data_IF_161682230618
#
_entry.id   IF_161682230618
#
_cell.length_a   1.000
_cell.length_b   1.000
_cell.length_c   1.000
_cell.angle_alpha   90.00
_cell.angle_beta   90.00
_cell.angle_gamma   90.00
#
_symmetry.space_group_name_H-M   'P 1'
#
loop_
_entity.id
_entity.type
_entity.pdbx_description
1 polymer ?
#
# COMPACT_ATOMS: atom_id res chain seq x y z
N UNK A 1 -19.28 -3.92 -10.03
CA UNK A 1 -18.40 -2.53 -9.66
C UNK A 1 -18.69 -1.37 -9.02
N UNK A 2 -20.14 -1.38 -9.43
CA UNK A 2 -21.11 -0.31 -8.53
C UNK A 2 -21.66 -0.76 -7.53
N UNK A 3 -21.94 -1.88 -6.92
CA UNK A 3 -22.37 -2.24 -5.97
C UNK A 3 -21.38 -1.99 -4.75
N UNK A 4 -20.17 -2.40 -5.29
CA UNK A 4 -18.87 -2.91 -4.18
C UNK A 4 -17.95 -1.52 -4.02
N UNK A 5 -18.38 -0.40 -4.60
CA UNK A 5 -17.65 0.86 -4.14
C UNK A 5 -18.97 1.69 -3.48
N UNK A 6 -19.81 1.26 -3.56
CA UNK A 6 -21.18 1.73 -1.81
C UNK A 6 -20.83 1.70 -0.85
N UNK A 7 -20.29 0.60 -0.79
CA UNK A 7 -19.71 -0.08 0.89
C UNK A 7 -18.49 0.17 1.11
N UNK A 8 -17.68 1.48 0.47
CA UNK A 8 -16.31 2.23 0.18
C UNK A 8 -17.00 3.26 0.74
N UNK A 9 -17.07 3.73 1.79
CA UNK A 9 -17.46 4.86 2.47
C UNK A 9 -15.80 6.21 1.93
N UNK A 10 -16.14 6.23 0.34
CA UNK A 10 -15.03 7.26 -0.06
C UNK A 10 -15.73 8.52 -0.46
N UNK A 11 -16.85 8.17 -0.92
CA UNK A 11 -17.49 9.39 -1.49
C UNK A 11 -18.36 10.27 -0.63
N UNK A 12 -19.30 9.71 0.99
CA UNK A 12 -19.41 10.90 1.96
C UNK A 12 -18.45 12.20 1.69
N UNK A 13 -16.93 12.42 1.20
CA UNK A 13 -15.71 13.11 1.23
C UNK A 13 -16.70 14.53 0.47
N UNK A 14 -17.16 14.33 -0.37
CA UNK A 14 -17.52 15.13 -1.18
C UNK A 14 -18.61 15.38 -0.90
N UNK A 15 -19.72 14.88 0.12
CA UNK A 15 -20.77 15.49 0.50
C UNK A 15 -21.19 16.50 1.93
N UNK A 16 -20.27 16.37 2.70
CA UNK A 16 -19.70 16.53 3.81
C UNK A 16 -18.94 18.62 3.78
N UNK A 17 -19.71 19.33 4.22
CA UNK A 17 -19.12 20.20 4.08
C UNK A 17 -18.41 20.83 5.47
N UNK A 18 -17.08 21.45 5.61
CA UNK A 18 -16.31 22.06 6.59
C UNK A 18 -16.74 22.30 7.75
N UNK A 19 -17.83 23.78 7.20
CA UNK A 19 -18.43 23.81 8.26
C UNK A 19 -19.37 23.31 8.91
N UNK A 20 -19.80 22.46 8.42
CA UNK A 20 -20.93 21.49 9.35
C UNK A 20 -20.00 20.40 10.25
N UNK A 21 -18.88 20.52 9.87
CA UNK A 21 -17.87 19.42 10.82
C UNK A 21 -17.72 20.62 11.88
N UNK A 22 -16.73 21.71 11.78
CA UNK A 22 -16.34 22.56 12.89
C UNK A 22 -17.17 23.59 13.95
N UNK A 23 -18.56 23.72 13.12
CA UNK A 23 -19.56 24.03 14.05
C UNK A 23 -20.32 24.07 15.37
N UNK A 24 -20.45 24.89 16.47
CA UNK A 24 -19.76 24.52 17.47
C UNK A 24 -18.40 23.85 17.98
N UNK A 25 -17.79 23.75 17.32
CA UNK A 25 -16.78 22.84 17.92
C UNK A 25 -15.21 23.84 18.52
N UNK A 26 -15.42 25.11 18.50
CA UNK A 26 -14.89 25.89 18.89
C UNK A 26 -15.32 26.63 20.94
N UNK A 27 -14.16 26.21 21.08
CA UNK A 27 -14.38 26.16 22.70
C UNK A 27 -13.52 27.52 23.47
N UNK A 28 -14.36 28.42 24.39
CA UNK A 28 -13.49 29.12 24.86
C UNK A 28 -12.52 28.31 25.90
N UNK A 29 -11.37 29.06 26.06
CA UNK A 29 -10.74 28.43 26.80
C UNK A 29 -10.68 29.03 27.98
N UNK A 30 -11.00 28.68 28.87
CA UNK A 30 -11.05 28.48 30.45
C UNK A 30 -9.84 29.35 30.86
N UNK A 31 -9.67 30.50 31.42
CA UNK A 31 -8.32 30.92 32.21
C UNK A 31 -8.06 32.05 31.91
N UNK A 32 -7.80 32.56 30.61
CA UNK A 32 -7.82 33.31 29.66
C UNK A 32 -8.41 34.86 30.10
N UNK A 33 -9.08 34.76 30.60
CA UNK A 33 -9.84 36.32 31.25
C UNK A 33 -8.92 37.09 32.04
N UNK A 34 -7.70 36.45 32.90
CA UNK A 34 -7.15 36.83 34.01
C UNK A 34 -5.59 37.07 32.88
N UNK A 35 -4.69 38.26 32.80
CA UNK A 35 -3.80 38.62 32.18
C UNK A 35 -2.64 37.94 32.80
N UNK A 36 -2.58 37.00 33.30
CA UNK A 36 -1.54 36.16 34.25
C UNK A 36 -0.82 35.18 34.17
N UNK A 37 -1.96 34.40 32.87
CA UNK A 37 -1.67 33.31 32.07
C UNK A 37 -0.95 33.33 30.90
N UNK A 38 0.04 32.41 30.46
CA UNK A 38 0.46 32.71 29.08
C UNK A 38 -0.93 32.46 28.19
N UNK A 39 -0.96 33.44 27.26
CA UNK A 39 -1.80 33.17 25.94
C UNK A 39 -1.52 31.95 25.09
N UNK A 40 -2.63 31.14 25.45
CA UNK A 40 -2.66 29.95 24.23
C UNK A 40 -2.84 30.09 22.94
N UNK A 41 -1.61 31.04 22.14
CA UNK A 41 -1.50 31.80 21.06
C UNK A 41 -0.83 33.22 21.27
N UNK A 42 -0.26 33.04 22.43
CA UNK A 42 1.20 33.85 23.10
C UNK A 42 1.89 32.81 22.18
N UNK A 43 3.14 34.05 22.58
CA UNK A 43 3.97 33.19 21.96
C UNK A 43 4.73 31.81 22.02
N UNK A 44 4.36 30.88 21.37
CA UNK A 44 4.25 29.23 21.46
C UNK A 44 3.10 28.36 22.21
N UNK A 45 1.92 29.06 21.80
CA UNK A 45 0.78 27.65 22.24
C UNK A 45 0.37 26.96 20.64
N UNK A 46 1.26 26.07 19.85
CA UNK A 46 1.15 25.18 19.30
C UNK A 46 0.62 23.82 19.50
N UNK A 47 -0.31 23.97 19.06
CA UNK A 47 -1.12 22.68 19.40
C UNK A 47 -1.03 21.44 18.07
N UNK A 48 -0.51 20.13 18.72
CA UNK A 48 -0.69 19.30 17.76
C UNK A 48 -1.19 17.80 17.70
N UNK A 49 -2.20 17.62 16.76
CA UNK A 49 -2.59 16.20 16.82
C UNK A 49 -1.44 15.44 15.89
N UNK A 50 -1.02 13.92 16.53
CA UNK A 50 -0.08 13.27 15.66
C UNK A 50 -0.64 11.47 15.54
N UNK A 51 -0.06 11.42 14.12
CA UNK A 51 -0.45 9.84 13.89
C UNK A 51 -1.77 9.25 13.65
N UNK A 52 -2.55 10.54 13.04
CA UNK A 52 -3.92 10.16 12.69
C UNK A 52 -3.79 9.03 11.41
N UNK A 53 -4.01 8.11 11.10
CA UNK A 53 -3.78 6.86 10.20
C UNK A 53 -5.64 7.24 9.45
N UNK A 54 -4.79 7.71 8.10
CA UNK A 54 -5.77 7.80 6.83
C UNK A 54 -5.70 7.27 5.84
N UNK A 55 -6.95 6.79 4.45
CA UNK A 55 -6.28 6.27 3.56
C UNK A 55 -7.23 7.07 2.52
N UNK A 56 -6.87 7.40 1.27
CA UNK A 56 -7.19 7.99 0.44
C UNK A 56 -6.75 6.83 -0.91
N UNK A 57 -7.50 7.67 -2.12
CA UNK A 57 -7.33 6.77 -3.32
C UNK A 57 -6.63 7.96 -4.47
N UNK A 58 -5.34 7.68 -4.70
CA UNK A 58 -4.52 8.36 -5.92
C UNK A 58 -5.35 8.24 -6.83
N UNK A 59 -5.50 9.59 -7.69
CA UNK A 59 -6.14 10.12 -8.38
C UNK A 59 -5.32 9.59 -9.73
N UNK A 60 -4.25 9.25 -9.72
CA UNK A 60 -3.53 8.87 -10.98
C UNK A 60 -3.40 7.83 -11.30
N UNK A 61 -3.70 6.93 -10.54
CA UNK A 61 -4.04 4.60 -10.68
C UNK A 61 -5.19 4.26 -10.15
N UNK A 62 -6.00 5.14 -9.19
CA UNK A 62 -7.67 4.63 -8.39
C UNK A 62 -6.69 3.43 -7.55
N UNK A 63 -5.54 3.69 -6.89
CA UNK A 63 -5.30 2.64 -6.20
C UNK A 63 -4.98 3.15 -4.88
N UNK A 64 -5.66 2.39 -3.43
CA UNK A 64 -5.48 3.16 -2.18
C UNK A 64 -3.98 3.92 -1.86
N UNK A 65 -3.91 4.27 -1.10
CA UNK A 65 -2.45 4.58 -0.28
C UNK A 65 -3.05 5.28 1.06
N UNK A 66 -1.87 5.02 1.90
CA UNK A 66 -1.85 5.07 3.61
C UNK A 66 -1.03 6.35 3.36
N UNK A 67 -2.16 6.99 4.45
CA UNK A 67 -1.62 8.20 5.02
C UNK A 67 -1.40 8.51 6.70
N UNK A 68 -0.15 9.08 7.23
CA UNK A 68 -0.30 9.36 8.17
C UNK A 68 0.20 10.79 8.41
N UNK A 69 -1.25 11.41 8.82
CA UNK A 69 -1.32 12.94 9.39
C UNK A 69 -1.14 13.03 10.76
N UNK A 70 -0.24 14.35 10.67
CA UNK A 70 -0.14 15.50 11.76
C UNK A 70 -0.58 16.94 10.98
N UNK A 71 -1.12 17.20 12.43
CA UNK A 71 -1.96 18.31 11.99
C UNK A 71 -1.91 19.15 13.48
N UNK A 72 -1.32 20.48 13.01
CA UNK A 72 -0.78 21.98 14.56
C UNK A 72 -1.61 22.79 13.85
N UNK A 73 -2.06 23.95 14.85
CA UNK A 73 -2.48 24.99 14.45
C UNK A 73 -2.08 25.71 15.94
N UNK A 74 -1.98 27.13 15.74
CA UNK A 74 -2.29 28.33 16.95
C UNK A 74 -3.43 28.89 16.93
N UNK A 75 -3.78 28.82 18.11
CA UNK A 75 -5.16 29.32 18.50
C UNK A 75 -5.20 30.81 18.12
N UNK A 76 -6.19 31.67 17.90
CA UNK A 76 -6.22 33.30 17.97
C UNK A 76 -7.40 32.87 18.62
N UNK A 77 -7.91 34.46 19.63
CA UNK A 77 -9.34 34.83 19.43
C UNK A 77 -9.44 33.94 20.92
N UNK A 78 -8.46 34.12 21.55
CA UNK A 78 -8.96 32.81 22.88
C UNK A 78 -10.07 31.73 23.05
N UNK A 79 -9.84 30.97 21.78
CA UNK A 79 -10.68 30.12 21.51
C UNK A 79 -9.72 29.03 21.12
N UNK A 80 -10.09 27.67 21.63
CA UNK A 80 -9.44 26.20 20.99
C UNK A 80 -10.43 25.41 20.71
N UNK A 81 -10.18 24.30 19.57
CA UNK A 81 -11.24 23.79 18.54
C UNK A 81 -10.86 22.63 19.10
N UNK A 82 -12.10 21.49 19.30
CA UNK A 82 -12.28 20.14 19.75
C UNK A 82 -10.72 19.27 18.56
N UNK A 83 -10.03 18.57 19.29
CA UNK A 83 -9.26 18.00 18.55
C UNK A 83 -10.06 17.00 17.74
N UNK A 84 -10.85 16.04 18.00
CA UNK A 84 -11.28 15.04 17.54
C UNK A 84 -12.43 15.80 15.65
N UNK A 85 -12.20 17.24 15.72
CA UNK A 85 -12.39 17.96 14.17
C UNK A 85 -11.36 18.15 13.57
N UNK A 86 -10.30 18.49 14.06
CA UNK A 86 -9.12 18.51 13.05
C UNK A 86 -9.14 17.09 12.46
N UNK A 87 -9.15 15.83 13.08
CA UNK A 87 -9.10 14.58 12.90
C UNK A 87 -10.67 14.57 11.57
N UNK A 88 -11.04 14.61 11.75
CA UNK A 88 -12.64 14.63 10.66
C UNK A 88 -12.69 15.59 9.51
N UNK A 89 -12.31 16.74 10.01
CA UNK A 89 -11.88 17.49 8.55
C UNK A 89 -10.61 16.93 7.78
N UNK A 90 -9.77 16.40 7.93
CA UNK A 90 -8.40 15.75 7.53
C UNK A 90 -9.15 14.26 6.67
N UNK A 91 -9.86 13.75 7.41
CA UNK A 91 -10.65 12.60 6.79
C UNK A 91 -11.71 12.96 5.98
N UNK A 92 -12.46 14.06 5.95
CA UNK A 92 -13.53 14.21 4.46
C UNK A 92 -12.80 14.18 3.40
N UNK A 93 -11.43 14.95 3.24
CA UNK A 93 -10.94 15.31 2.33
C UNK A 93 -9.37 14.11 1.79
N UNK A 94 -9.74 13.30 2.61
CA UNK A 94 -8.85 12.04 2.51
C UNK A 94 -9.42 10.79 1.78
N UNK A 95 -11.16 11.11 2.29
CA UNK A 95 -12.35 10.23 1.48
C UNK A 95 -12.42 10.78 0.13
N UNK A 96 -11.55 11.28 -0.82
CA UNK A 96 -11.84 11.85 -2.12
C UNK A 96 -10.73 11.14 -3.05
N UNK A 97 -10.52 11.40 -4.26
CA UNK A 97 -9.35 11.23 -4.75
C UNK A 97 -8.48 11.91 -4.73
N UNK A 98 -7.23 11.66 -4.30
CA UNK A 98 -6.27 12.89 -4.17
C UNK A 98 -5.01 12.60 -4.34
N UNK A 99 -3.98 13.70 -4.60
CA UNK A 99 -2.42 13.93 -4.81
C UNK A 99 -2.05 14.12 -3.30
N UNK A 100 -0.99 13.52 -2.52
CA UNK A 100 -0.17 14.10 -1.59
C UNK A 100 -0.54 15.85 -0.93
N UNK A 101 0.34 16.40 -1.87
CA UNK A 101 0.14 17.72 -1.75
C UNK A 101 -0.79 18.41 -1.79
N UNK A 102 -1.35 18.04 -2.46
CA UNK A 102 -3.34 18.67 -3.04
C UNK A 102 -4.40 18.36 -1.67
N UNK A 103 -3.63 17.12 -0.93
CA UNK A 103 -4.79 16.86 0.35
C UNK A 103 -4.17 17.87 0.90
N UNK A 104 -2.83 17.84 1.62
CA UNK A 104 -1.74 18.69 2.82
C UNK A 104 -2.88 20.23 2.72
N UNK A 105 -2.70 20.55 1.32
CA UNK A 105 -3.49 22.09 1.05
C UNK A 105 -4.60 22.43 1.26
N UNK A 106 -5.59 21.31 0.76
CA UNK A 106 -7.13 21.17 1.11
C UNK A 106 -7.44 21.53 2.47
N UNK A 107 -7.02 20.70 2.98
CA UNK A 107 -7.15 20.24 4.67
C UNK A 107 -6.34 21.71 5.44
N UNK A 108 -5.41 21.57 5.17
CA UNK A 108 -4.64 23.29 5.85
C UNK A 108 -5.65 24.72 5.36
N UNK A 109 -6.10 24.75 4.43
CA UNK A 109 -6.67 25.63 3.83
C UNK A 109 -8.23 25.66 4.58
N UNK A 110 -8.93 24.53 4.75
CA UNK A 110 -10.15 24.28 5.16
C UNK A 110 -10.17 24.32 6.71
N UNK A 111 -8.92 23.97 7.25
CA UNK A 111 -8.92 24.27 8.55
C UNK A 111 -8.67 25.54 9.13
N UNK A 112 -7.76 26.79 8.41
CA UNK A 112 -7.51 28.02 8.38
C UNK A 112 -8.81 29.08 8.12
N UNK A 113 -9.47 28.19 7.51
CA UNK A 113 -11.53 29.25 6.86
C UNK A 113 -11.93 28.71 8.00
N UNK A 114 -12.13 27.66 8.38
CA UNK A 114 -13.36 27.05 9.42
C UNK A 114 -13.01 27.28 10.72
N UNK A 115 -11.75 27.37 11.39
CA UNK A 115 -11.52 27.56 12.31
C UNK A 115 -10.77 29.39 12.87
N UNK A 116 -10.36 29.53 12.02
CA UNK A 116 -9.41 30.77 11.71
C UNK A 116 -8.18 30.74 12.78
N UNK A 117 -7.52 30.20 13.20
CA UNK A 117 -6.58 30.14 13.64
C UNK A 117 -5.53 31.01 13.69
N UNK A 118 -4.17 31.45 14.22
CA UNK A 118 -3.26 32.49 14.14
C UNK A 118 -2.26 31.74 12.54
N UNK A 119 -2.28 30.24 12.78
CA UNK A 119 -1.83 29.27 12.21
C UNK A 119 -1.89 27.91 11.48
N UNK A 120 -1.95 27.33 10.52
CA UNK A 120 -2.19 26.29 10.44
C UNK A 120 -1.06 25.39 9.84
N UNK A 121 0.05 24.16 10.74
CA UNK A 121 0.76 23.14 9.91
C UNK A 121 0.17 21.80 9.97
N UNK A 122 0.77 21.19 8.90
CA UNK A 122 0.04 19.76 8.42
C UNK A 122 1.00 19.63 7.53
N UNK A 123 1.59 18.24 8.16
CA UNK A 123 2.40 16.89 7.37
C UNK A 123 1.85 15.73 7.64
N UNK A 124 2.30 15.14 5.87
CA UNK A 124 1.35 14.06 5.35
C UNK A 124 2.75 13.13 5.33
N UNK A 125 2.94 11.70 5.84
CA UNK A 125 3.73 10.43 5.26
C UNK A 125 2.87 9.68 4.58
N UNK A 126 3.14 9.94 3.59
CA UNK A 126 1.67 9.31 2.21
C UNK A 126 2.82 7.62 1.55
N UNK A 127 2.32 6.72 1.75
CA UNK A 127 3.04 5.50 1.71
C UNK A 127 1.92 4.74 -0.17
N UNK A 128 2.15 4.62 -0.99
CA UNK A 128 1.75 4.10 -1.77
C UNK A 128 2.69 3.24 -2.46
N UNK A 129 1.86 1.77 -2.72
CA UNK A 129 1.99 0.29 -3.36
C UNK A 129 2.80 0.52 -4.56
N UNK A 130 3.77 0.25 -5.35
CA UNK A 130 4.07 0.10 -6.56
C UNK A 130 4.19 -1.48 -6.89
N UNK A 131 3.39 -1.17 -8.17
CA UNK A 131 2.94 -2.66 -9.05
C UNK A 131 4.13 -2.35 -10.35
N UNK A 132 5.41 -3.39 -9.81
CA UNK A 132 5.69 -3.24 -11.55
C UNK A 132 5.62 -3.74 -12.54
N UNK A 133 5.72 -3.25 -13.64
CA UNK A 133 5.19 -4.33 -14.90
C UNK A 133 5.78 -5.10 -15.07
N UNK A 134 4.95 -6.62 -15.87
CA UNK A 134 5.45 -8.01 -15.73
C UNK A 134 6.87 -8.18 -16.56
N UNK A 135 6.95 -7.10 -17.40
CA UNK A 135 8.70 -7.15 -18.29
C UNK A 135 9.87 -6.92 -17.25
N UNK A 136 9.52 -6.12 -16.62
CA UNK A 136 10.68 -5.72 -15.14
C UNK A 136 10.75 -6.64 -14.58
N UNK A 137 9.80 -7.68 -14.05
CA UNK A 137 10.11 -8.73 -13.01
C UNK A 137 10.95 -9.64 -13.33
N UNK A 138 11.32 -9.94 -14.96
CA UNK A 138 11.99 -10.48 -15.66
C UNK A 138 13.63 -10.42 -16.21
N UNK A 139 13.34 -8.95 -16.01
CA UNK A 139 14.80 -8.21 -16.51
C UNK A 139 15.85 -7.89 -15.48
N UNK A 140 14.94 -7.34 -14.19
CA UNK A 140 15.58 -6.83 -12.50
C UNK A 140 15.78 -7.55 -12.06
N UNK A 141 16.86 -8.16 -11.69
CA UNK A 141 17.48 -8.48 -10.32
C UNK A 141 17.41 -7.51 -8.86
N UNK A 142 17.20 -6.22 -9.49
CA UNK A 142 16.94 -5.40 -8.08
C UNK A 142 15.78 -5.38 -7.96
N UNK A 143 15.73 -5.40 -6.62
CA UNK A 143 14.48 -5.09 -5.69
C UNK A 143 14.32 -3.50 -5.33
N UNK A 144 13.59 -3.39 -6.37
CA UNK A 144 13.23 -2.09 -5.94
C UNK A 144 11.91 -2.15 -5.11
N UNK A 145 11.82 -0.93 -4.41
CA UNK A 145 11.22 -1.08 -2.96
C UNK A 145 9.36 -1.01 -3.23
N UNK A 146 8.73 -2.19 -3.15
CA UNK A 146 7.30 -1.89 -3.56
C UNK A 146 6.35 -0.97 -3.34
N UNK A 147 6.92 -0.19 -2.34
CA UNK A 147 6.38 1.15 -1.63
C UNK A 147 7.09 2.05 -1.53
N UNK A 148 6.56 3.24 -1.92
CA UNK A 148 6.89 4.74 -2.59
C UNK A 148 6.26 5.60 -1.02
N UNK A 149 7.00 6.15 -0.16
CA UNK A 149 7.27 6.88 0.78
C UNK A 149 7.34 7.80 0.34
N UNK A 150 6.33 8.73 0.64
CA UNK A 150 6.33 10.60 0.17
C UNK A 150 5.89 11.27 1.19
N UNK A 151 6.77 12.34 1.60
CA UNK A 151 6.60 13.57 3.15
C UNK A 151 6.68 14.93 2.00
N UNK A 152 5.15 15.20 2.63
CA UNK A 152 4.82 16.64 2.11
C UNK A 152 3.91 17.21 3.15
N UNK A 153 4.32 18.96 2.79
CA UNK A 153 3.87 19.80 4.12
C UNK A 153 3.12 21.03 3.43
N UNK A 154 2.15 21.51 4.36
CA UNK A 154 1.63 22.36 3.77
C UNK A 154 1.00 23.91 5.19
N UNK A 155 0.80 24.61 4.84
CA UNK A 155 0.99 25.91 6.20
C UNK A 155 0.19 27.07 5.69
N UNK A 156 -0.33 27.47 6.30
CA UNK A 156 -0.94 28.75 6.55
C UNK A 156 -1.18 30.08 7.40
N UNK A 157 -1.38 30.91 7.52
CA UNK A 157 -0.63 32.19 8.56
C UNK A 157 0.27 32.15 8.84
N UNK A 158 0.53 32.54 10.14
CA UNK A 158 2.10 32.47 10.62
C UNK A 158 3.22 30.67 10.39
N UNK A 159 2.18 30.18 9.61
CA UNK A 159 3.03 28.73 8.75
C UNK A 159 3.48 29.05 7.56
N UNK A 160 3.18 29.93 6.59
CA UNK A 160 2.58 30.31 5.39
C UNK A 160 4.80 30.45 4.94
N UNK A 161 5.19 30.86 5.62
CA UNK A 161 6.45 31.41 5.41
C UNK A 161 7.54 29.59 6.16
N UNK A 162 7.94 29.37 5.01
CA UNK A 162 8.45 27.74 5.43
C UNK A 162 9.73 28.03 6.23
N UNK A 163 10.61 29.17 6.25
CA UNK A 163 11.74 29.37 7.21
C UNK A 163 11.03 29.98 8.57
N UNK A 164 9.61 30.04 8.76
CA UNK A 164 9.33 30.73 10.21
C UNK A 164 9.68 29.73 11.42
N UNK A 165 10.40 30.23 12.72
CA UNK A 165 10.71 29.69 14.09
C UNK A 165 9.56 28.45 14.31
N UNK A 166 8.42 29.04 13.96
CA UNK A 166 6.93 28.06 14.34
C UNK A 166 7.28 27.04 13.81
N UNK A 167 8.08 26.67 12.82
CA UNK A 167 7.80 25.51 12.11
C UNK A 167 9.03 24.55 12.79
N UNK A 168 10.00 25.15 13.29
CA UNK A 168 10.86 24.40 13.99
C UNK A 168 10.87 23.88 15.31
N UNK A 169 9.64 24.46 16.19
CA UNK A 169 8.58 24.01 17.36
C UNK A 169 8.15 22.48 16.42
N UNK A 170 7.09 23.06 15.46
CA UNK A 170 6.39 22.03 15.28
C UNK A 170 7.29 20.73 14.71
N UNK A 171 8.43 20.66 14.16
CA UNK A 171 9.20 19.31 13.95
C UNK A 171 9.76 19.20 15.18
N UNK A 172 10.71 19.82 16.24
CA UNK A 172 10.67 19.11 17.02
C UNK A 172 9.73 18.12 18.00
N UNK A 173 8.62 18.88 18.38
CA UNK A 173 7.69 18.00 18.74
C UNK A 173 7.34 17.08 18.35
N UNK A 174 7.49 16.54 16.51
CA UNK A 174 7.36 15.44 15.98
C UNK A 174 8.19 14.59 16.00
N UNK A 175 9.93 15.12 16.67
CA UNK A 175 10.67 14.15 16.29
C UNK A 175 10.71 12.96 17.55
N UNK A 176 9.85 13.46 18.79
CA UNK A 176 9.95 12.62 19.78
C UNK A 176 8.98 11.03 19.53
N UNK A 177 8.37 11.32 17.53
CA UNK A 177 7.37 10.27 17.24
C UNK A 177 8.20 9.53 16.20
N UNK A 178 9.54 9.84 16.04
CA UNK A 178 10.40 9.19 15.21
C UNK A 178 10.42 10.19 13.47
N UNK A 179 10.07 10.76 13.28
CA UNK A 179 9.99 11.89 12.40
C UNK A 179 10.82 12.86 12.18
N UNK A 180 11.79 12.08 11.01
CA UNK A 180 12.99 13.02 10.59
C UNK A 180 12.63 14.09 10.16
N UNK A 181 13.31 15.69 10.07
CA UNK A 181 13.40 16.51 8.82
C UNK A 181 14.11 15.98 7.53
N UNK A 182 15.18 15.30 8.11
CA UNK A 182 15.83 14.90 6.34
C UNK A 182 15.49 14.05 5.04
N UNK A 183 14.11 13.27 5.92
CA UNK A 183 13.02 12.60 5.09
C UNK A 183 12.32 13.74 4.26
N UNK A 184 11.95 15.12 4.98
CA UNK A 184 11.12 15.73 4.04
C UNK A 184 11.87 16.71 2.57
N UNK A 185 11.20 15.98 1.61
CA UNK A 185 11.35 16.33 0.52
C UNK A 185 10.62 18.16 0.41
N UNK A 186 11.35 19.12 0.59
CA UNK A 186 10.59 20.06 0.27
C UNK A 186 10.70 20.45 -1.12
N UNK A 187 9.66 21.04 -1.88
CA UNK A 187 9.62 20.93 -3.30
C UNK A 187 9.99 21.48 -3.70
N UNK A 188 11.04 21.11 -4.85
CA UNK A 188 12.19 21.94 -5.75
C UNK A 188 12.98 21.03 -6.45
N UNK A 189 12.44 19.54 -6.56
CA UNK A 189 12.51 18.80 -7.63
C UNK A 189 11.14 18.19 -8.67
N UNK A 190 10.67 19.32 -9.73
CA UNK A 190 9.69 19.29 -10.31
C UNK A 190 9.47 17.85 -10.98
N UNK A 191 10.10 16.60 -11.08
CA UNK A 191 10.63 15.80 -12.21
C UNK A 191 9.98 13.67 -11.32
N UNK A 192 10.17 14.04 -10.13
CA UNK A 192 9.47 13.09 -9.54
C UNK A 192 7.48 12.30 -8.93
N UNK A 193 7.44 11.75 -10.38
CA UNK A 193 5.62 11.82 -9.81
C UNK A 193 5.95 11.20 -8.61
N UNK A 194 4.95 11.18 -7.82
CA UNK A 194 4.01 10.85 -6.64
C UNK A 194 4.30 9.78 -6.93
N UNK A 195 3.15 9.26 -7.75
CA UNK A 195 2.44 7.63 -8.52
C UNK A 195 3.29 6.85 -8.97
N UNK A 196 3.75 5.69 -8.23
CA UNK A 196 4.79 4.93 -8.74
C UNK A 196 3.79 4.41 -10.45
N UNK A 197 2.98 4.53 -10.52
CA UNK A 197 2.08 4.00 -12.02
C UNK A 197 2.61 4.90 -13.12
N UNK A 198 3.22 6.25 -13.04
CA UNK A 198 3.25 7.66 -13.96
C UNK A 198 4.91 7.29 -13.87
N UNK A 199 5.82 7.04 -13.13
CA UNK A 199 7.36 6.62 -13.17
C UNK A 199 7.20 5.87 -14.37
N UNK A 200 6.98 4.81 -14.07
CA UNK A 200 6.85 3.54 -15.25
C UNK A 200 6.46 3.75 -16.30
N UNK A 201 5.73 4.92 -17.10
CA UNK A 201 5.70 4.95 -18.42
C UNK A 201 6.66 6.12 -18.61
N UNK A 202 7.41 6.70 -18.21
CA UNK A 202 8.30 7.42 -18.65
C UNK A 202 9.79 6.41 -19.03
N UNK A 203 9.91 5.26 -18.60
CA UNK A 203 10.91 4.48 -18.86
C UNK A 203 10.56 3.73 -19.83
N UNK A 204 11.11 4.32 -21.60
CA UNK A 204 10.93 3.12 -22.71
C UNK A 204 9.71 1.66 -22.80
N UNK A 205 8.55 2.60 -22.69
CA UNK A 205 7.60 1.81 -23.48
C UNK A 205 8.00 1.24 -24.45
N UNK A 206 8.35 -0.52 -24.26
CA UNK A 206 7.97 -1.82 -25.35
C UNK A 206 6.75 -2.06 -26.28
N UNK A 207 7.31 -2.08 -27.39
CA UNK A 207 5.85 -1.71 -28.16
C UNK A 207 4.74 -2.66 -28.29
N UNK A 208 5.21 -3.57 -27.23
CA UNK A 208 3.97 -4.63 -26.71
C UNK A 208 2.43 -4.07 -25.74
N UNK A 209 2.45 -3.00 -25.61
CA UNK A 209 1.10 -2.61 -25.01
C UNK A 209 0.16 -3.00 -25.94
N UNK A 210 -0.54 -3.97 -24.87
CA UNK A 210 -2.34 -3.70 -25.48
C UNK A 210 -2.88 -2.72 -25.47
N UNK A 211 -3.41 -2.11 -26.05
CA UNK A 211 -4.13 -0.89 -26.02
C UNK A 211 -5.60 -0.77 -25.46
N UNK A 212 -5.39 0.03 -24.19
CA UNK A 212 -6.96 0.28 -23.44
C UNK A 212 -8.23 -0.31 -24.11
N UNK A 213 -8.97 -0.88 -23.95
CA UNK A 213 -10.12 -0.96 -24.77
C UNK A 213 -11.55 0.11 -24.71
N UNK A 214 -11.22 0.79 -25.49
CA UNK A 214 -12.03 2.24 -25.18
C UNK A 214 -13.37 2.17 -24.47
N UNK A 215 -14.36 1.00 -24.55
CA UNK A 215 -15.46 0.59 -24.06
C UNK A 215 -15.47 0.65 -22.46
N UNK A 216 -14.02 0.16 -21.80
CA UNK A 216 -13.39 -0.11 -20.88
C UNK A 216 -13.29 1.21 -20.08
N UNK A 217 -12.49 2.06 -20.72
CA UNK A 217 -12.09 3.65 -20.54
C UNK A 217 -13.10 4.59 -20.06
N UNK A 218 -14.03 4.06 -21.66
CA UNK A 218 -15.29 5.47 -20.69
C UNK A 218 -16.39 4.67 -19.45
N UNK A 219 -16.55 3.42 -19.21
CA UNK A 219 -16.97 3.05 -18.20
C UNK A 219 -16.12 3.40 -17.04
N UNK A 220 -14.89 3.56 -17.21
CA UNK A 220 -14.00 3.82 -15.59
C UNK A 220 -14.38 5.35 -15.48
N UNK A 221 -14.34 6.40 -17.14
CA UNK A 221 -14.66 7.42 -16.80
C UNK A 221 -16.31 8.24 -16.31
N UNK A 222 -17.21 7.11 -16.91
CA UNK A 222 -18.34 7.13 -16.25
C UNK A 222 -18.49 6.89 -15.09
N UNK A 223 -18.05 6.01 -14.32
CA UNK A 223 -18.15 5.71 -12.70
C UNK A 223 -17.63 6.68 -12.40
N UNK A 224 -16.56 7.67 -12.36
CA UNK A 224 -15.82 8.73 -11.92
C UNK A 224 -16.63 10.06 -11.93
N UNK A 225 -17.34 9.96 -13.17
CA UNK A 225 -18.36 11.43 -13.14
C UNK A 225 -19.90 10.91 -12.20
N UNK A 226 -20.26 9.66 -12.24
CA UNK A 226 -21.42 10.06 -11.50
C UNK A 226 -20.86 9.53 -9.54
N UNK A 227 -19.63 9.66 -9.34
CA UNK A 227 -19.30 9.86 -7.85
C UNK A 227 -18.97 11.84 -7.75
N UNK A 228 -19.13 12.36 -8.71
CA UNK A 228 -19.02 13.67 -8.31
C UNK A 228 -17.63 14.23 -9.12
N UNK A 229 -17.13 13.52 -9.53
CA UNK A 229 -15.67 13.96 -10.42
C UNK A 229 -15.35 14.15 -11.21
N UNK A 230 -14.82 15.06 -12.22
CA UNK A 230 -14.69 16.03 -13.39
C UNK A 230 -13.74 14.68 -14.25
N UNK A 231 -13.84 13.93 -14.62
CA UNK A 231 -13.06 12.84 -15.57
C UNK A 231 -12.04 13.92 -16.25
N UNK A 232 -12.71 14.52 -17.14
CA UNK A 232 -11.27 15.60 -17.97
C UNK A 232 -11.04 16.58 -17.07
N UNK A 233 -10.68 16.58 -16.22
CA UNK A 233 -10.16 17.74 -14.99
C UNK A 233 -8.28 16.87 -15.41
N UNK A 234 -7.41 17.75 -15.65
CA UNK A 234 -5.86 17.48 -15.92
C UNK A 234 -5.60 16.56 -15.54
N UNK A 235 -5.55 16.40 -13.79
CA UNK A 235 -5.19 15.46 -13.20
C UNK A 235 -5.67 14.35 -13.13
N UNK A 236 -6.98 14.00 -13.98
CA UNK A 236 -7.72 12.88 -14.24
C UNK A 236 -7.86 12.46 -15.49
N UNK A 237 -6.88 13.17 -16.72
CA UNK A 237 -7.43 13.22 -18.33
C UNK A 237 -7.08 11.37 -18.63
N UNK A 238 -6.15 11.45 -17.68
CA UNK A 238 -4.86 9.90 -18.29
C UNK A 238 -5.26 8.45 -17.70
N UNK A 239 -6.31 8.78 -16.50
CA UNK A 239 -6.47 7.81 -15.33
C UNK A 239 -7.49 6.86 -16.02
N UNK A 240 -8.68 7.11 -16.28
CA UNK A 240 -8.91 5.83 -17.19
C UNK A 240 -8.33 5.18 -17.41
N UNK A 241 -7.49 5.34 -18.60
CA UNK A 241 -6.79 4.44 -19.53
C UNK A 241 -5.45 3.92 -18.32
N UNK A 242 -4.89 4.91 -17.57
CA UNK A 242 -3.85 3.58 -17.12
C UNK A 242 -4.54 2.65 -16.24
N UNK A 243 -5.25 2.83 -15.53
CA UNK A 243 -6.19 2.14 -14.76
C UNK A 243 -6.67 1.10 -15.83
N UNK A 244 -7.31 0.88 -16.64
CA UNK A 244 -7.36 -0.13 -17.04
C UNK A 244 -6.03 -1.25 -18.25
N UNK A 245 -5.57 -0.09 -18.14
CA UNK A 245 -3.75 -0.97 -18.15
C UNK A 245 -4.04 -1.71 -17.23
N UNK A 246 -3.73 -1.47 -16.24
CA UNK A 246 -3.09 -2.02 -15.15
C UNK A 246 -3.93 -3.09 -15.34
N UNK A 247 -5.64 -3.01 -14.91
CA UNK A 247 -6.24 -4.18 -14.69
C UNK A 247 -5.97 -5.49 -15.69
N UNK A 248 -5.59 -4.83 -17.04
CA UNK A 248 -5.32 -5.90 -18.20
C UNK A 248 -3.77 -6.55 -17.94
N UNK A 249 -2.63 -5.86 -16.99
CA UNK A 249 -2.03 -6.86 -17.03
C UNK A 249 -1.89 -8.20 -16.30
N UNK A 250 -2.94 -8.30 -15.47
CA UNK A 250 -3.40 -9.48 -14.78
C UNK A 250 -4.14 -10.49 -15.60
N UNK A 251 -4.71 -10.12 -16.85
CA UNK A 251 -5.13 -10.95 -17.70
C UNK A 251 -4.24 -11.72 -18.77
N UNK A 252 -2.64 -11.33 -18.70
CA UNK A 252 -2.17 -11.35 -19.97
C UNK A 252 -1.34 -13.05 -19.36
N UNK A 253 -1.90 -14.03 -20.51
CA UNK A 253 -1.01 -15.34 -20.72
C UNK A 253 0.36 -15.39 -21.19
N UNK A 254 0.85 -14.19 -21.32
CA UNK A 254 2.50 -14.21 -21.99
C UNK A 254 3.22 -15.37 -20.79
N UNK A 255 2.79 -15.60 -19.39
CA UNK A 255 3.66 -15.99 -18.33
C UNK A 255 3.07 -17.40 -18.33
N UNK A 256 1.99 -18.14 -19.20
CA UNK A 256 2.06 -19.73 -19.39
C UNK A 256 2.72 -20.13 -20.54
N UNK A 257 3.20 -19.58 -21.37
CA UNK A 257 4.34 -19.70 -22.28
C UNK A 257 5.95 -20.07 -21.45
N UNK A 258 6.04 -19.08 -20.94
CA UNK A 258 7.35 -18.53 -20.07
C UNK A 258 7.75 -19.99 -19.34
N UNK A 259 6.21 -20.45 -18.40
CA UNK A 259 6.72 -21.45 -17.28
C UNK A 259 6.32 -22.88 -18.04
N UNK A 260 5.59 -22.89 -18.88
CA UNK A 260 5.53 -24.29 -19.69
C UNK A 260 6.73 -24.72 -20.17
N UNK A 261 7.85 -23.86 -21.05
CA UNK A 261 9.24 -23.80 -21.54
C UNK A 261 9.84 -24.41 -20.68
N UNK A 262 9.94 -23.30 -19.04
CA UNK A 262 10.63 -23.91 -18.27
C UNK A 262 10.89 -25.49 -17.48
N UNK A 263 9.18 -25.87 -17.40
CA UNK A 263 9.35 -26.81 -16.75
C UNK A 263 9.47 -28.19 -17.85
N UNK A 264 8.96 -28.06 -18.60
CA UNK A 264 9.26 -28.94 -19.96
C UNK A 264 10.69 -29.53 -19.99
N UNK A 265 11.85 -28.31 -19.85
CA UNK A 265 13.10 -29.21 -19.70
C UNK A 265 13.76 -29.24 -18.74
N UNK A 266 12.88 -29.74 -17.08
CA UNK A 266 13.45 -29.74 -15.86
C UNK A 266 12.88 -31.31 -15.75
N UNK A 267 12.02 -32.16 -16.31
CA UNK A 267 11.78 -33.38 -16.01
C UNK A 267 12.40 -34.50 -17.25
N UNK A 268 13.60 -34.75 -16.36
CA UNK A 268 14.23 -35.89 -17.00
C UNK A 268 13.37 -36.96 -15.93
N UNK A 269 13.12 -38.06 -16.38
CA UNK A 269 12.15 -38.84 -16.04
C UNK A 269 13.15 -40.03 -14.73
N UNK A 270 13.39 -39.70 -13.53
CA UNK A 270 13.87 -40.19 -12.82
C UNK A 270 12.91 -41.69 -11.70
N UNK A 271 13.78 -42.77 -12.15
CA UNK A 271 12.89 -43.75 -11.91
C UNK A 271 11.81 -44.07 -10.54
N UNK A 272 10.81 -43.73 -10.00
CA UNK A 272 9.90 -43.51 -9.60
C UNK A 272 10.09 -44.85 -8.48
N UNK A 273 10.72 -45.58 -8.32
CA UNK A 273 10.61 -46.85 -7.40
C UNK A 273 11.55 -47.18 -6.45
N UNK A 274 11.92 -45.99 -5.76
CA UNK A 274 12.67 -46.37 -4.38
C UNK A 274 11.76 -45.76 -3.14
N UNK A 275 11.56 -46.56 -2.81
CA UNK A 275 10.99 -46.60 -1.13
C UNK A 275 12.47 -45.45 0.04
N UNK A 276 11.46 -44.32 0.14
CA UNK A 276 12.91 -43.24 0.63
C UNK A 276 12.32 -43.48 2.34
N UNK A 277 13.49 -43.32 2.43
CA UNK A 277 13.21 -43.16 4.66
C UNK A 277 13.45 -41.64 4.69
N UNK A 278 12.28 -41.26 5.09
CA UNK A 278 12.14 -39.83 5.86
C UNK A 278 13.02 -39.20 6.91
N UNK A 279 13.65 -40.04 7.94
CA UNK A 279 13.79 -39.82 9.08
C UNK A 279 15.34 -38.69 8.72
N UNK A 280 16.05 -39.06 7.36
CA UNK A 280 17.42 -38.11 7.39
C UNK A 280 17.20 -37.13 5.98
N UNK A 281 16.38 -36.75 5.94
CA UNK A 281 15.90 -35.39 4.78
C UNK A 281 16.22 -34.47 5.17
N UNK A 282 17.07 -33.66 4.53
CA UNK A 282 16.59 -31.72 5.44
C UNK A 282 15.88 -31.39 4.35
N UNK A 283 15.04 -30.56 5.03
CA UNK A 283 14.14 -29.11 4.55
C UNK A 283 14.93 -28.51 4.11
N UNK A 284 14.93 -28.17 2.70
CA UNK A 284 14.82 -26.79 2.53
C UNK A 284 14.02 -25.71 1.80
N UNK A 285 14.23 -25.02 2.53
CA UNK A 285 13.55 -23.37 2.42
C UNK A 285 13.65 -22.24 1.20
N UNK A 286 13.18 -22.04 0.46
CA UNK A 286 12.61 -20.59 0.21
C UNK A 286 12.20 -19.55 0.65
N UNK A 287 12.66 -18.71 1.08
CA UNK A 287 12.04 -17.57 1.99
C UNK A 287 11.52 -16.21 1.56
N UNK A 288 10.52 -15.56 1.67
CA UNK A 288 10.57 -14.35 1.15
C UNK A 288 10.91 -14.04 -0.37
N UNK A 289 10.17 -15.07 -0.74
CA UNK A 289 9.57 -14.60 -2.44
C UNK A 289 8.69 -13.96 -2.62
N UNK A 290 9.06 -12.35 -3.58
CA UNK A 290 7.93 -11.21 -3.52
C UNK A 290 6.59 -11.99 -4.36
N UNK A 291 5.50 -11.63 -3.92
CA UNK A 291 4.50 -11.54 -4.77
C UNK A 291 3.22 -10.12 -4.45
N UNK A 292 2.75 -10.12 -5.94
CA UNK A 292 1.46 -9.26 -5.73
C UNK A 292 0.31 -9.96 -6.73
N UNK A 293 -0.81 -9.67 -6.36
CA UNK A 293 -1.73 -10.13 -7.14
C UNK A 293 -2.94 -9.38 -7.05
N UNK A 294 -4.14 -10.07 -8.02
CA UNK A 294 -5.42 -8.94 -7.45
C UNK A 294 -6.22 -9.69 -7.22
N UNK A 295 -7.65 -9.03 -6.01
CA UNK A 295 -8.28 -10.24 -5.71
C UNK A 295 -9.34 -9.87 -6.30
N UNK A 296 -10.24 -11.11 -6.83
CA UNK A 296 -11.21 -11.24 -7.90
C UNK A 296 -12.50 -10.86 -7.20
N UNK A 297 -13.05 -10.40 -6.12
CA UNK A 297 -14.03 -10.19 -5.54
C UNK A 297 -13.78 -8.74 -5.18
N UNK A 298 -12.96 -7.74 -5.22
CA UNK A 298 -12.54 -6.32 -4.89
C UNK A 298 -11.76 -5.74 -5.86
N UNK A 299 -11.10 -6.53 -6.90
CA UNK A 299 -10.57 -5.81 -8.19
C UNK A 299 -9.75 -4.66 -7.55
N UNK A 300 -8.74 -4.92 -6.54
CA UNK A 300 -7.80 -4.15 -5.74
C UNK A 300 -6.55 -5.31 -5.07
N UNK A 301 -5.51 -4.53 -5.67
CA UNK A 301 -4.31 -5.33 -5.31
C UNK A 301 -4.10 -6.01 -3.78
N UNK A 302 -3.19 -7.37 -3.63
CA UNK A 302 -2.31 -7.64 -2.60
C UNK A 302 -1.11 -8.20 -2.68
N UNK A 303 -0.85 -8.10 -1.95
CA UNK A 303 0.68 -8.33 -1.90
C UNK A 303 1.32 -8.55 -0.75
N UNK A 304 2.25 -9.15 -0.92
CA UNK A 304 3.64 -9.98 0.08
C UNK A 304 4.48 -11.10 -0.12
N UNK A 305 4.75 -12.05 0.93
CA UNK A 305 5.69 -12.80 0.56
C UNK A 305 5.04 -14.32 0.97
N UNK A 306 5.91 -15.03 -0.22
CA UNK A 306 5.87 -16.09 -0.30
C UNK A 306 6.84 -17.36 0.84
N UNK A 307 6.49 -17.99 1.55
CA UNK A 307 7.92 -19.02 1.80
C UNK A 307 7.53 -20.61 1.73
N UNK A 308 8.30 -21.36 1.38
CA UNK A 308 7.72 -22.62 0.57
C UNK A 308 9.00 -23.47 1.24
N UNK A 309 9.09 -24.84 1.59
CA UNK A 309 9.52 -25.59 2.30
C UNK A 309 9.29 -27.31 1.43
N UNK A 310 10.28 -27.66 1.10
CA UNK A 310 10.10 -28.71 0.25
C UNK A 310 11.55 -30.24 1.43
N UNK A 311 10.73 -31.25 1.25
CA UNK A 311 12.09 -32.32 1.65
C UNK A 311 13.12 -32.04 0.57
N UNK A 312 14.42 -32.09 0.39
CA UNK A 312 15.36 -32.35 -0.41
C UNK A 312 15.77 -34.00 -0.13
N UNK A 313 16.26 -34.83 -1.28
CA UNK A 313 16.77 -36.38 -1.71
C UNK A 313 18.07 -36.18 -1.23
N UNK A 314 18.97 -37.01 -0.89
CA UNK A 314 20.55 -37.17 -0.87
C UNK A 314 20.56 -37.30 -2.42
N UNK A 315 21.79 -36.48 -3.08
CA UNK A 315 22.02 -36.23 -4.60
C UNK A 315 21.33 -35.61 -5.36
N UNK A 316 20.34 -34.89 -4.83
CA UNK A 316 19.41 -33.93 -5.68
C UNK A 316 19.88 -32.66 -5.31
N UNK A 317 19.59 -31.62 -6.62
CA UNK A 317 19.85 -30.49 -6.41
C UNK A 317 18.40 -29.36 -6.01
N UNK A 318 18.53 -28.74 -5.38
CA UNK A 318 17.36 -27.48 -4.84
C UNK A 318 16.61 -27.54 -6.30
N UNK A 319 15.53 -26.91 -6.22
CA UNK A 319 14.65 -26.44 -7.53
C UNK A 319 15.52 -24.63 -7.02
N UNK A 320 15.66 -24.52 -8.54
CA UNK A 320 16.34 -23.45 -8.60
C UNK A 320 15.42 -21.66 -8.06
N UNK A 321 15.74 -21.43 -7.09
CA UNK A 321 15.68 -19.91 -7.02
C UNK A 321 14.31 -19.38 -8.44
N UNK A 322 15.17 -18.95 -9.05
CA UNK A 322 14.10 -18.38 -10.41
C UNK A 322 12.92 -19.11 -10.77
N UNK A 323 13.47 -20.37 -11.21
CA UNK A 323 11.90 -21.41 -11.19
C UNK A 323 10.82 -20.97 -10.06
N UNK A 324 11.40 -21.24 -9.01
CA UNK A 324 10.87 -20.72 -7.83
C UNK A 324 9.60 -19.88 -8.00
N UNK A 325 10.69 -18.70 -8.16
CA UNK A 325 10.32 -17.00 -8.17
C UNK A 325 9.01 -17.33 -9.13
N UNK A 326 9.19 -17.48 -10.90
CA UNK A 326 8.61 -17.54 -11.90
C UNK A 326 6.94 -18.57 -11.15
N UNK A 327 7.22 -19.56 -11.01
CA UNK A 327 5.70 -19.98 -10.14
C UNK A 327 5.15 -19.57 -9.25
N UNK A 328 5.43 -18.76 -8.52
CA UNK A 328 5.08 -17.78 -7.46
C UNK A 328 4.55 -16.37 -7.90
N UNK A 329 4.69 -15.89 -9.19
CA UNK A 329 4.65 -14.67 -10.35
C UNK A 329 3.43 -15.31 -11.27
N UNK A 330 3.46 -16.39 -11.72
CA UNK A 330 2.74 -17.12 -12.87
C UNK A 330 1.38 -17.19 -12.01
N UNK A 331 1.11 -17.49 -10.20
CA UNK A 331 0.13 -17.83 -10.17
C UNK A 331 -0.53 -16.93 -9.39
N UNK A 332 0.35 -15.61 -9.17
CA UNK A 332 0.57 -14.40 -8.42
C UNK A 332 -0.50 -12.96 -9.80
N UNK A 333 0.26 -13.44 -10.65
CA UNK A 333 -0.59 -12.24 -12.23
C UNK A 333 -1.80 -12.99 -12.82
N UNK A 334 -3.17 -13.10 -11.65
CA UNK A 334 -4.20 -13.56 -12.15
C UNK A 334 -5.15 -12.97 -11.10
N UNK A 335 -6.57 -12.67 -11.19
CA UNK A 335 -7.34 -12.92 -10.20
C UNK A 335 -7.44 -14.20 -9.40
N UNK A 336 -6.99 -13.46 -8.60
CA UNK A 336 -6.78 -14.72 -7.02
C UNK A 336 -7.61 -14.50 -5.46
N UNK A 337 -8.15 -15.14 -5.16
CA UNK A 337 -7.53 -15.16 -3.86
C UNK A 337 -6.20 -15.95 -2.83
N UNK A 338 -5.85 -15.48 -2.05
CA UNK A 338 -4.73 -15.95 -1.05
C UNK A 338 -4.83 -17.39 -0.75
N UNK A 339 -6.13 -17.98 -0.06
CA UNK A 339 -6.04 -19.50 0.11
C UNK A 339 -5.79 -20.09 -1.44
N UNK A 340 -6.46 -19.96 -2.43
CA UNK A 340 -6.39 -20.53 -4.05
C UNK A 340 -4.66 -20.13 -4.52
N UNK A 341 -3.93 -19.23 -3.99
CA UNK A 341 -2.83 -19.04 -4.25
C UNK A 341 -2.10 -19.63 -3.91
N UNK A 342 -2.25 -19.96 -2.54
CA UNK A 342 -0.97 -20.25 -1.96
C UNK A 342 -1.29 -22.11 -2.04
N UNK A 343 -2.14 -22.61 -2.15
CA UNK A 343 -2.99 -23.84 -2.84
C UNK A 343 -2.25 -24.49 -4.12
N UNK A 344 -2.33 -23.44 -5.18
CA UNK A 344 -2.07 -23.70 -6.24
C UNK A 344 -0.55 -23.56 -6.95
N UNK A 345 0.17 -22.68 -6.02
CA UNK A 345 1.43 -22.57 -5.51
C UNK A 345 2.19 -23.96 -5.50
N UNK A 346 1.54 -24.76 -4.01
CA UNK A 346 1.78 -26.00 -3.91
C UNK A 346 1.80 -27.22 -4.31
N UNK A 347 0.75 -27.13 -5.57
CA UNK A 347 0.23 -28.33 -6.43
C UNK A 347 0.69 -28.31 -7.70
N UNK A 348 1.51 -26.76 -7.89
CA UNK A 348 2.41 -26.88 -9.00
C UNK A 348 3.81 -27.31 -8.88
N UNK A 349 4.83 -26.90 -7.80
CA UNK A 349 5.68 -27.36 -6.74
C UNK A 349 5.62 -28.86 -6.65
N UNK A 350 4.76 -29.42 -6.14
CA UNK A 350 5.03 -30.94 -5.41
C UNK A 350 5.14 -32.01 -6.72
N UNK A 351 4.66 -31.81 -8.02
CA UNK A 351 5.18 -32.64 -9.40
C UNK A 351 6.46 -32.52 -9.35
N UNK A 352 7.11 -31.70 -9.32
CA UNK A 352 8.61 -31.22 -9.50
C UNK A 352 9.68 -31.94 -8.10
N UNK A 353 9.51 -32.44 -6.85
CA UNK A 353 9.68 -33.02 -6.09
C UNK A 353 9.83 -34.61 -5.87
N UNK A 354 10.47 -35.37 -5.78
CA UNK A 354 10.13 -37.18 -5.37
C UNK A 354 9.57 -37.01 -4.01
N UNK A 355 7.93 -37.62 -4.22
CA UNK A 355 7.37 -37.68 -3.05
C UNK A 355 6.03 -36.58 -3.57
N UNK A 356 6.39 -35.58 -3.98
CA UNK A 356 5.26 -34.38 -3.41
C UNK A 356 5.57 -33.62 -2.23
N UNK A 357 6.16 -33.78 -1.53
CA UNK A 357 6.34 -33.38 -0.29
C UNK A 357 6.61 -31.76 -0.02
N UNK A 358 5.64 -30.74 0.04
CA UNK A 358 5.76 -29.19 0.25
C UNK A 358 4.81 -28.85 0.63
N UNK A 359 5.47 -27.60 1.77
CA UNK A 359 4.90 -26.42 2.15
C UNK A 359 4.95 -25.75 2.01
N UNK A 360 3.78 -24.85 1.65
CA UNK A 360 3.78 -22.98 1.15
C UNK A 360 2.74 -22.17 2.17
N UNK A 361 3.60 -21.33 2.66
CA UNK A 361 3.07 -20.09 3.48
C UNK A 361 3.07 -19.18 2.77
N UNK A 362 2.01 -18.20 2.63
CA UNK A 362 1.66 -16.69 2.21
C UNK A 362 1.64 -15.62 3.03
N UNK A 363 2.30 -15.11 3.27
CA UNK A 363 1.95 -13.54 4.37
C UNK A 363 1.65 -12.39 3.12
N UNK A 364 0.08 -12.27 3.23
CA UNK A 364 -0.05 -10.45 2.55
C UNK A 364 -0.69 -9.78 3.31
N UNK A 365 -0.49 -8.35 3.07
CA UNK A 365 -1.49 -6.99 3.09
C UNK A 365 -2.66 -6.86 1.96
N UNK A 366 -4.00 -7.12 1.75
CA UNK A 366 -4.75 -6.31 1.52
C UNK A 366 -5.43 -4.99 1.18
N UNK A 367 -5.30 -4.06 -0.05
CA UNK A 367 -5.45 -2.97 -0.28
C UNK A 367 -7.03 -2.66 0.31
N UNK A 368 -7.72 -3.58 -0.22
CA UNK A 368 -9.24 -3.36 0.17
C UNK A 368 -9.60 -2.60 1.86
N UNK A 369 -8.75 -4.21 2.78
CA UNK A 369 -8.97 -3.66 3.86
C UNK A 369 -8.57 -2.86 4.46
N UNK A 370 -7.38 -1.97 4.02
CA UNK A 370 -7.00 -1.02 4.15
C UNK A 370 -7.64 0.27 4.43
N UNK A 371 -8.23 0.60 2.60
CA UNK A 371 -9.14 1.26 1.76
C UNK A 371 -10.46 1.34 3.25
N UNK A 372 -10.64 0.19 4.21
CA UNK A 372 -12.07 0.33 4.42
C UNK A 372 -11.92 0.56 6.10
N UNK A 373 -10.88 0.79 6.56
CA UNK A 373 -10.10 1.11 7.74
C UNK A 373 -10.20 -0.26 8.80
N UNK A 374 -10.27 -1.30 8.20
CA UNK A 374 -10.40 -2.53 9.00
C UNK A 374 -8.64 -2.78 9.09
N UNK A 375 -8.12 -3.14 8.54
CA UNK A 375 -6.50 -3.14 8.94
C UNK A 375 -5.64 -1.95 8.97
N UNK A 376 -4.92 -2.25 10.21
CA UNK A 376 -4.48 -1.43 10.66
C UNK A 376 -2.46 -1.40 9.56
N UNK A 377 -1.97 -0.17 10.03
CA UNK A 377 -1.03 -0.11 9.16
C UNK A 377 0.12 -1.62 10.10
N UNK A 378 0.90 -2.36 8.92
CA UNK A 378 1.89 -3.34 9.48
C UNK A 378 0.63 -4.79 9.38
N UNK A 379 -0.18 -4.93 9.48
CA UNK A 379 -1.40 -5.91 9.20
C UNK A 379 -0.77 -7.01 8.32
N UNK A 380 -1.42 -8.05 8.61
CA UNK A 380 -0.94 -9.32 7.12
C UNK A 380 -1.84 -10.21 7.66
N UNK A 381 -2.14 -11.03 6.03
CA UNK A 381 -3.33 -12.04 6.54
C UNK A 381 -2.26 -13.71 5.82
N UNK A 382 -2.07 -14.43 6.88
CA UNK A 382 -1.42 -15.88 6.60
C UNK A 382 -2.46 -16.78 6.07
N UNK A 383 -1.80 -17.24 5.30
CA UNK A 383 -2.47 -18.76 4.36
C UNK A 383 -1.42 -19.97 4.59
N UNK A 384 -1.82 -20.98 4.47
CA UNK A 384 -0.64 -22.30 4.56
C UNK A 384 -1.14 -22.99 3.76
N UNK A 385 -0.67 -24.30 3.02
CA UNK A 385 -1.10 -25.44 2.33
C UNK A 385 0.11 -26.45 2.51
N UNK A 386 -0.18 -27.56 2.64
CA UNK A 386 0.61 -28.58 3.15
C UNK A 386 -0.16 -29.78 1.95
N UNK A 387 1.56 -30.34 1.68
CA UNK A 387 1.32 -31.73 0.72
C UNK A 387 2.02 -32.62 1.42
N UNK A 388 1.74 -33.89 1.14
CA UNK A 388 2.37 -35.20 1.17
C UNK A 388 2.81 -35.04 2.83
N UNK A 389 4.08 -35.51 3.17
CA UNK A 389 4.49 -35.83 4.38
C UNK A 389 4.30 -34.84 5.43
N UNK A 390 4.61 -33.50 4.95
CA UNK A 390 4.16 -32.22 5.93
C UNK A 390 2.56 -32.34 6.08
N UNK A 391 2.18 -33.18 5.82
CA UNK A 391 0.18 -33.24 6.21
C UNK A 391 0.40 -34.04 8.04
N UNK A 392 1.17 -34.79 8.21
CA UNK A 392 1.34 -35.95 8.94
C UNK A 392 2.83 -35.62 9.82
N UNK A 393 3.29 -35.04 9.32
CA UNK A 393 4.70 -34.61 10.49
C UNK A 393 4.51 -33.62 10.86
N UNK A 394 4.31 -33.33 12.15
CA UNK A 394 3.73 -31.87 13.09
C UNK A 394 5.78 -31.23 13.37
N UNK A 395 6.83 -32.39 13.62
CA UNK A 395 7.92 -31.79 13.50
C UNK A 395 8.52 -31.14 12.88
N UNK A 396 8.57 -31.54 11.75
CA UNK A 396 8.92 -31.26 9.99
C UNK A 396 8.10 -29.69 9.68
N UNK A 397 6.75 -29.86 10.41
CA UNK A 397 5.68 -28.16 10.24
C UNK A 397 6.06 -27.44 10.88
N UNK A 398 7.13 -28.24 12.16
CA UNK A 398 7.23 -26.72 13.39
C UNK A 398 8.48 -26.16 12.94
N UNK A 399 9.56 -27.26 12.42
CA UNK A 399 10.64 -26.37 11.77
C UNK A 399 10.29 -25.34 10.70
N UNK A 400 9.97 -25.63 9.75
CA UNK A 400 9.47 -25.38 8.64
C UNK A 400 8.81 -23.43 9.52
N UNK A 401 7.55 -23.62 9.70
CA UNK A 401 7.34 -22.35 10.34
C UNK A 401 8.38 -21.35 11.76
N UNK A 402 8.90 -22.14 12.34
CA UNK A 402 9.86 -21.62 12.96
C UNK A 402 10.97 -20.73 12.12
N UNK A 403 11.22 -21.44 11.13
CA UNK A 403 12.32 -20.72 10.00
C UNK A 403 11.14 -19.72 9.10
N UNK A 404 9.82 -19.77 9.03
CA UNK A 404 9.13 -18.56 8.78
C UNK A 404 9.42 -17.38 9.37
N UNK A 405 8.90 -17.47 11.07
CA UNK A 405 8.92 -16.44 11.81
C UNK A 405 10.14 -16.04 11.95
N UNK A 406 11.71 -16.72 11.93
CA UNK A 406 12.77 -16.29 11.81
C UNK A 406 12.71 -15.20 10.79
N UNK A 407 12.49 -15.39 9.85
CA UNK A 407 12.81 -14.83 8.48
C UNK A 407 11.69 -13.24 8.39
N UNK A 408 10.49 -13.46 8.96
CA UNK A 408 9.43 -12.06 9.19
C UNK A 408 10.04 -10.99 10.29
N UNK A 409 10.83 -11.60 11.29
CA UNK A 409 11.66 -10.90 12.35
C UNK A 409 12.63 -9.52 11.97
N UNK A 410 13.18 -10.42 10.44
CA UNK A 410 14.70 -9.58 9.97
C UNK A 410 14.48 -8.81 9.26
N UNK A 411 12.80 -8.59 8.93
CA UNK A 411 12.69 -7.20 8.50
C UNK A 411 11.97 -6.14 8.97
N UNK A 412 11.70 -5.66 10.07
CA UNK A 412 11.25 -4.66 11.05
C UNK A 412 12.02 -4.12 11.29
#
# INVERSE_FOLDING_TARGET
MITYIEGIDIFPGYRQKVKDIVEGALFPEAGLENNRVGHAGGAGGLVIVRDLDLYSYCESCLLPFQIKCHVGYVPSGQRVVGLSKLSRVAEVFAKRLQEPQRLADEVCSALHQGIKPAGVALLLQCTHVHFPDIESIFLESNQQPWVKKTLVSSGSGIFYNRNADIWFDFFCLLKFRGVEKENIHLRGSSEQCWCPSLSAFSAKVSSKIVPANPAMVTAVSSILNSFGEDSVRKELAGTPSRFVRWLLNFQSNEMDVKLNGSLSGSIDTLNRDKEVNFNDRQIHCEMNLPFWSQCEHHILPFHGVVHIGYFLSEGFNPIGKSLVQSIVHFHGFKLQVQERLTRQIAETIAPLLLGGHVIVVVEASHTWMISRGIEKFGSSTATIAVLGHFSTDLAAKAVFLQSVASATTSRG
#
